data_IF_562354360489
#
_entry.id   IF_562354360489
#
_cell.length_a   1.000
_cell.length_b   1.000
_cell.length_c   1.000
_cell.angle_alpha   90.00
_cell.angle_beta   90.00
_cell.angle_gamma   90.00
#
_symmetry.space_group_name_H-M   'P 1'
#
loop_
_entity.id
_entity.type
_entity.pdbx_description
1 polymer ?
#
# COMPACT_ATOMS: atom_id res chain seq x y z
N UNK A 1 11.34 -14.17 12.63
CA UNK A 1 9.64 -13.76 12.34
C UNK A 1 9.19 -14.92 13.00
N UNK A 2 8.18 -13.85 14.09
CA UNK A 2 7.44 -14.81 14.73
C UNK A 2 6.51 -15.64 14.37
N UNK A 3 5.39 -16.03 15.05
CA UNK A 3 4.89 -17.36 14.89
C UNK A 3 3.71 -16.82 13.93
N UNK A 4 2.94 -15.78 14.66
CA UNK A 4 1.81 -15.35 13.88
C UNK A 4 2.15 -14.99 12.03
N UNK A 5 3.12 -14.40 11.65
CA UNK A 5 3.64 -14.38 10.99
C UNK A 5 3.78 -15.33 9.76
N UNK A 6 4.49 -16.36 9.98
CA UNK A 6 4.43 -17.70 9.28
C UNK A 6 3.31 -17.89 9.21
N UNK A 7 2.45 -18.39 9.82
CA UNK A 7 0.66 -18.15 9.86
C UNK A 7 0.17 -17.46 9.24
N UNK A 8 0.21 -16.26 8.80
CA UNK A 8 -0.22 -15.71 7.67
C UNK A 8 0.53 -15.62 6.50
N UNK A 9 2.08 -15.86 5.89
CA UNK A 9 2.38 -16.38 4.82
C UNK A 9 2.13 -17.98 4.15
N UNK A 10 1.26 -18.94 5.30
CA UNK A 10 1.21 -19.92 5.05
C UNK A 10 -0.75 -20.08 4.24
N UNK A 11 -1.54 -19.11 4.80
CA UNK A 11 -2.77 -18.39 5.10
C UNK A 11 -2.62 -17.76 3.23
N UNK A 12 -1.60 -17.17 3.00
CA UNK A 12 -2.17 -16.07 1.85
C UNK A 12 -1.40 -17.07 0.59
N UNK A 13 -0.93 -18.25 1.11
CA UNK A 13 -0.84 -18.79 -0.17
C UNK A 13 -1.90 -20.69 -0.30
N UNK A 14 -2.97 -20.64 1.01
CA UNK A 14 -3.68 -21.55 0.91
C UNK A 14 -4.81 -21.05 0.91
N UNK A 15 -5.11 -19.88 0.96
CA UNK A 15 -6.88 -19.43 1.47
C UNK A 15 -6.85 -19.24 0.05
N UNK A 16 -8.41 -19.81 -1.11
CA UNK A 16 -8.94 -19.83 -1.63
C UNK A 16 -10.13 -18.60 -1.60
N UNK A 17 -10.47 -18.17 -0.60
CA UNK A 17 -11.71 -16.80 -0.97
C UNK A 17 -10.46 -15.84 -0.50
N UNK A 18 -10.49 -14.95 -2.58
CA UNK A 18 -9.73 -14.07 -3.01
C UNK A 18 -9.96 -12.59 -1.92
N UNK A 19 -11.21 -12.11 -1.23
CA UNK A 19 -11.06 -11.00 -0.29
C UNK A 19 -9.92 -11.74 1.14
N UNK A 20 -10.09 -13.02 1.82
CA UNK A 20 -9.39 -12.81 2.62
C UNK A 20 -8.22 -13.26 2.49
N UNK A 21 -7.95 -13.78 1.29
CA UNK A 21 -6.39 -13.78 1.01
C UNK A 21 -5.81 -12.63 0.75
N UNK A 22 -6.17 -11.40 0.14
CA UNK A 22 -5.67 -9.93 0.02
C UNK A 22 -5.49 -9.31 1.21
N UNK A 23 -6.55 -9.75 2.25
CA UNK A 23 -6.77 -8.94 3.68
C UNK A 23 -5.41 -9.17 4.26
N UNK A 24 -5.29 -10.98 4.38
CA UNK A 24 -4.13 -11.33 4.62
C UNK A 24 -2.95 -11.16 3.90
N UNK A 25 -2.52 -10.91 2.75
CA UNK A 25 -1.74 -10.16 1.93
C UNK A 25 -1.15 -8.36 2.86
N UNK A 26 -2.11 -8.14 3.59
CA UNK A 26 -2.34 -6.51 3.48
C UNK A 26 -1.67 -6.18 5.14
N UNK A 27 -2.07 -7.53 5.75
CA UNK A 27 -1.83 -7.64 7.38
C UNK A 27 -0.08 -8.36 7.09
N UNK A 28 0.33 -9.04 6.28
CA UNK A 28 1.78 -8.97 6.10
C UNK A 28 2.84 -7.80 5.66
N UNK A 29 1.85 -7.18 4.37
CA UNK A 29 2.30 -5.88 4.23
C UNK A 29 2.58 -5.00 5.76
N UNK A 30 1.66 -4.66 6.13
CA UNK A 30 1.51 -4.19 7.54
C UNK A 30 2.92 -4.46 7.98
N UNK A 31 2.79 -5.69 8.53
CA UNK A 31 4.07 -6.27 9.61
C UNK A 31 5.62 -6.55 8.62
N UNK A 32 5.58 -6.12 7.78
CA UNK A 32 6.89 -5.74 6.82
C UNK A 32 7.34 -4.04 6.98
N UNK A 33 5.95 -3.51 7.13
CA UNK A 33 6.57 -1.61 7.22
C UNK A 33 6.78 -1.78 9.25
N UNK A 34 6.33 -2.39 9.33
CA UNK A 34 6.83 -2.30 11.47
C UNK A 34 7.91 -2.76 11.80
N UNK A 35 8.92 -3.73 10.51
CA UNK A 35 10.20 -4.96 10.56
C UNK A 35 11.02 -3.46 9.65
N UNK A 36 10.43 -2.14 9.09
CA UNK A 36 11.16 -1.71 7.86
C UNK A 36 11.51 -2.27 6.84
N UNK A 37 11.01 -3.46 6.50
CA UNK A 37 11.22 -4.65 5.41
C UNK A 37 9.92 -3.38 4.63
N UNK A 38 10.45 -2.60 3.73
CA UNK A 38 9.76 -1.68 2.73
C UNK A 38 8.96 -2.33 1.31
N UNK A 39 10.75 -3.27 1.19
CA UNK A 39 10.60 -3.88 -0.18
C UNK A 39 9.67 -5.45 -0.16
N UNK A 40 9.83 -5.95 1.12
CA UNK A 40 8.72 -7.08 1.48
C UNK A 40 7.05 -6.21 1.51
N UNK A 41 6.96 -5.52 2.17
CA UNK A 41 5.76 -4.98 2.23
C UNK A 41 4.96 -4.36 0.64
N UNK A 42 5.89 -3.59 -0.18
CA UNK A 42 5.30 -3.21 -1.50
C UNK A 42 4.91 -4.33 -2.30
N UNK A 43 6.19 -5.21 -1.90
CA UNK A 43 5.23 -6.81 -2.82
C UNK A 43 4.17 -7.34 -2.03
N UNK A 44 4.02 -7.41 -0.62
CA UNK A 44 2.43 -7.84 -0.36
C UNK A 44 1.30 -6.90 -0.98
N UNK A 45 1.55 -5.76 -0.60
CA UNK A 45 0.30 -4.79 -0.71
C UNK A 45 0.19 -4.91 -2.23
N UNK A 46 1.39 -4.82 -3.54
CA UNK A 46 0.94 -4.99 -4.54
C UNK A 46 0.05 -6.84 -5.16
N UNK A 47 0.83 -7.69 -4.00
CA UNK A 47 -0.41 -9.16 -4.74
C UNK A 47 -1.27 -8.49 -3.81
N UNK A 48 -1.68 -8.00 -2.76
CA UNK A 48 -3.66 -7.71 -2.04
C UNK A 48 -4.04 -6.99 -2.95
N UNK A 49 -3.63 -5.83 -4.02
CA UNK A 49 -4.27 -5.30 -4.83
C UNK A 49 -4.30 -6.05 -6.31
N UNK A 50 -3.98 -6.71 -6.34
CA UNK A 50 -3.92 -7.70 -7.67
C UNK A 50 -5.19 -8.67 -7.61
N UNK A 51 -5.07 -9.27 -5.99
CA UNK A 51 -5.78 -10.13 -6.05
C UNK A 51 -7.31 -10.19 -6.49
N UNK A 52 -8.16 -8.56 -6.58
CA UNK A 52 -9.20 -8.61 -7.44
C UNK A 52 -9.93 -7.03 -7.98
N UNK A 53 -10.35 -6.79 -9.08
CA UNK A 53 -10.07 -4.91 -9.24
C UNK A 53 -11.82 -4.48 -8.51
N UNK A 54 -12.71 -5.58 -7.62
CA UNK A 54 -13.95 -4.84 -7.30
C UNK A 54 -13.74 -5.02 -5.91
N UNK A 55 -12.89 -5.00 -5.04
CA UNK A 55 -12.86 -4.71 -3.73
C UNK A 55 -13.46 -3.72 -3.43
N UNK A 56 -13.74 -3.32 -1.79
CA UNK A 56 -13.77 -1.84 -1.47
C UNK A 56 -12.64 -1.65 -0.89
N UNK A 57 -11.12 -2.35 -0.64
CA UNK A 57 -10.43 -2.05 -0.08
C UNK A 57 -8.80 -1.99 -1.08
N UNK A 58 -9.41 -1.80 -2.57
CA UNK A 58 -8.07 -1.24 -3.27
C UNK A 58 -7.92 0.28 -3.23
N UNK A 59 -8.71 0.85 -2.70
CA UNK A 59 -8.17 2.24 -2.82
C UNK A 59 -7.20 2.37 -1.34
N UNK A 60 -7.11 1.28 -0.44
CA UNK A 60 -6.57 1.64 0.82
C UNK A 60 -5.04 0.90 0.38
N UNK A 61 -5.48 -0.46 -0.37
CA UNK A 61 -4.15 -0.83 -1.17
C UNK A 61 -3.47 0.08 -1.56
N UNK A 62 -3.96 1.50 -2.76
CA UNK A 62 -2.95 2.00 -3.19
C UNK A 62 -2.60 3.29 -2.34
N UNK A 63 -3.27 4.03 -1.48
CA UNK A 63 -2.60 3.85 -0.21
C UNK A 63 -0.96 3.50 0.49
N UNK A 64 -1.35 2.31 0.63
CA UNK A 64 -0.22 1.45 1.53
C UNK A 64 0.97 1.55 0.63
N UNK A 65 0.52 1.02 -0.79
CA UNK A 65 1.79 0.95 -1.55
C UNK A 65 2.61 2.44 -2.32
N UNK A 66 1.60 3.94 -1.96
CA UNK A 66 2.42 5.24 -2.02
C UNK A 66 2.94 5.48 -0.65
N UNK A 67 2.33 5.16 0.47
CA UNK A 67 3.15 5.20 1.34
C UNK A 67 4.43 4.38 1.66
N UNK A 68 4.65 3.20 0.99
CA UNK A 68 5.83 2.53 0.72
C UNK A 68 6.85 2.74 0.30
N UNK A 69 6.25 3.96 -1.23
CA UNK A 69 7.25 4.59 -2.35
C UNK A 69 7.73 5.41 -1.28
N UNK A 70 7.23 6.56 -0.33
CA UNK A 70 7.36 7.22 0.18
C UNK A 70 8.97 6.84 1.05
N UNK A 71 8.38 5.50 2.22
CA UNK A 71 9.59 5.42 3.16
C UNK A 71 10.94 4.69 2.16
N UNK A 72 10.93 4.08 1.16
CA UNK A 72 11.31 4.03 0.09
C UNK A 72 12.13 5.37 -0.50
N UNK A 73 12.08 6.22 0.06
CA UNK A 73 12.17 7.82 -0.89
C UNK A 73 12.10 7.48 -2.66
N UNK A 74 10.92 6.53 -2.56
CA UNK A 74 10.98 6.64 -4.24
C UNK A 74 9.50 7.55 -4.78
N UNK A 75 9.92 9.19 -4.50
CA UNK A 75 8.59 9.82 -4.64
C UNK A 75 8.03 9.66 -6.13
N UNK A 76 8.96 9.64 -7.43
CA UNK A 76 8.36 9.38 -8.37
C UNK A 76 6.58 8.47 -8.65
N UNK A 77 7.48 7.38 -7.86
CA UNK A 77 6.59 6.07 -7.85
C UNK A 77 5.29 6.36 -6.92
N UNK A 78 5.49 6.97 -6.08
CA UNK A 78 4.75 7.21 -5.07
C UNK A 78 3.65 8.22 -5.70
N UNK A 79 4.24 9.31 -6.28
CA UNK A 79 3.10 10.24 -6.62
C UNK A 79 2.12 9.63 -7.90
N UNK A 80 3.35 9.04 -8.95
CA UNK A 80 2.12 8.55 -10.08
C UNK A 80 1.21 7.32 -9.64
N UNK A 81 1.36 6.80 -8.13
CA UNK A 81 0.15 6.13 -7.45
C UNK A 81 -0.77 6.72 -6.51
N UNK A 82 -0.55 7.98 -6.22
CA UNK A 82 -1.54 8.72 -5.97
C UNK A 82 -2.54 9.16 -7.50
N UNK A 83 -1.52 10.42 -8.07
CA UNK A 83 -2.27 10.74 -9.13
C UNK A 83 -3.27 9.35 -9.64
N UNK A 84 -2.99 8.18 -9.94
CA UNK A 84 -4.01 7.40 -9.97
C UNK A 84 -5.04 6.95 -9.51
N UNK A 85 -4.75 7.10 -8.36
CA UNK A 85 -5.81 6.90 -7.06
C UNK A 85 -6.77 8.22 -6.99
N UNK A 86 -6.57 9.47 -7.32
CA UNK A 86 -7.25 10.60 -7.19
C UNK A 86 -8.25 10.59 -8.19
N UNK A 87 -7.71 10.13 -9.54
CA UNK A 87 -8.19 9.77 -11.09
C UNK A 87 -9.98 9.45 -10.86
N UNK A 88 -9.98 8.50 -9.73
CA UNK A 88 -11.00 7.82 -9.90
C UNK A 88 -12.33 8.27 -9.52
N UNK A 89 -13.33 8.52 -10.09
CA UNK A 89 -14.61 9.07 -10.00
C UNK A 89 -15.43 8.82 -8.67
N UNK A 90 -15.42 7.74 -8.67
CA UNK A 90 -16.04 6.77 -6.87
C UNK A 90 -15.22 7.19 -5.55
N UNK A 91 -14.06 7.76 -5.64
CA UNK A 91 -13.55 8.15 -4.48
C UNK A 91 -13.79 8.50 -3.47
N UNK A 92 -13.85 7.44 -2.15
CA UNK A 92 -14.38 8.20 -0.95
C UNK A 92 -13.47 9.23 -0.60
N UNK A 93 -14.16 10.35 -0.07
CA UNK A 93 -13.29 11.38 0.79
C UNK A 93 -12.38 11.58 1.46
N UNK A 94 -12.42 10.33 2.20
CA UNK A 94 -11.50 9.98 3.23
C UNK A 94 -10.24 9.50 2.54
N UNK A 95 -9.81 8.83 1.74
CA UNK A 95 -9.02 8.25 1.11
C UNK A 95 -8.10 9.23 0.40
N UNK A 96 -9.82 10.53 -0.83
CA UNK A 96 -8.89 11.57 -1.05
C UNK A 96 -8.49 12.65 -0.19
N UNK A 97 -8.38 12.77 0.57
CA UNK A 97 -7.92 13.36 1.71
C UNK A 97 -6.19 13.05 1.98
N UNK A 98 -6.46 11.96 2.50
CA UNK A 98 -5.45 11.10 2.80
C UNK A 98 -4.60 11.26 1.63
N UNK A 99 -4.98 10.90 0.23
CA UNK A 99 -4.17 10.58 -1.17
C UNK A 99 -3.56 12.59 -1.16
N UNK A 100 -4.05 13.57 -0.97
CA UNK A 100 -3.74 14.89 -0.98
C UNK A 100 -2.65 15.18 -0.06
N UNK A 101 -3.11 14.62 1.03
CA UNK A 101 -2.21 15.01 2.61
C UNK A 101 -0.67 13.87 2.04
N UNK A 102 -0.87 13.32 1.76
CA UNK A 102 0.65 12.48 1.51
C UNK A 102 0.86 12.93 0.03
N UNK A 103 0.53 13.60 -0.85
CA UNK A 103 1.37 13.94 -2.02
C UNK A 103 1.80 15.25 -1.52
N UNK A 104 1.52 16.19 -0.78
CA UNK A 104 1.92 17.23 -0.68
C UNK A 104 3.06 16.99 0.54
N UNK A 105 2.89 15.94 1.34
CA UNK A 105 4.10 15.85 2.26
C UNK A 105 5.14 15.35 1.34
N UNK A 106 5.37 14.37 0.33
CA UNK A 106 6.04 14.05 -0.77
C UNK A 106 6.77 15.37 -1.56
N UNK A 107 5.99 16.28 -2.20
CA UNK A 107 6.34 17.69 -2.94
C UNK A 107 7.28 18.19 -1.51
N UNK A 108 7.13 18.46 -0.51
CA UNK A 108 7.76 18.56 0.75
C UNK A 108 9.15 18.37 0.83
N UNK A 109 9.08 16.87 0.74
CA UNK A 109 10.40 16.19 1.12
C UNK A 109 11.11 16.70 -0.47
N UNK A 110 10.66 16.51 -2.05
CA UNK A 110 11.60 16.66 -2.69
C UNK A 110 12.20 17.92 -3.00
N UNK A 111 11.79 18.93 -2.46
CA UNK A 111 12.03 20.50 -2.41
C UNK A 111 12.94 20.81 -1.30
N UNK A 112 12.87 19.77 -0.22
CA UNK A 112 13.84 20.17 0.76
C UNK A 112 15.38 19.22 0.34
N UNK A 113 14.82 18.34 -0.52
CA UNK A 113 16.37 17.67 -0.96
C UNK A 113 17.07 18.28 -2.43
N UNK A 114 16.36 19.17 -2.70
CA UNK A 114 17.02 19.91 -3.93
C UNK A 114 17.44 21.11 -3.59
N UNK A 115 17.64 21.60 -2.41
CA UNK A 115 18.33 22.86 -1.89
C UNK A 115 19.56 22.63 -1.06
#
# INVERSE_FOLDING_TARGET
KDDAFLLLEELSKTLKDDILRSSVLNMLGNNSIDNNDYESALNYYKNASSIHNYNSFNDDYALNIAKTYKYMEQYDSAINVLDKLLKKDDLRFNYKNDAEQLKAEINVLILNKTN
#
